data_IF_735174795118
#
_entry.id   IF_735174795118
#
_cell.length_a   1.000
_cell.length_b   1.000
_cell.length_c   1.000
_cell.angle_alpha   90.00
_cell.angle_beta   90.00
_cell.angle_gamma   90.00
#
_symmetry.space_group_name_H-M   'P 1'
#
loop_
_entity.id
_entity.type
_entity.pdbx_description
1 polymer ?
#
# COMPACT_ATOMS: atom_id res chain seq x y z
N UNK A 1 -19.50 19.69 17.49
CA UNK A 1 -18.51 18.69 16.90
C UNK A 1 -18.68 17.83 15.96
N UNK A 2 -19.47 17.54 15.43
CA UNK A 2 -20.67 16.70 14.45
C UNK A 2 -20.81 16.91 13.27
N UNK A 3 -19.80 17.61 12.59
CA UNK A 3 -20.12 17.99 10.81
C UNK A 3 -19.42 17.25 10.17
N UNK A 4 -17.59 17.20 10.38
CA UNK A 4 -16.91 15.98 9.88
C UNK A 4 -16.81 14.50 9.55
N UNK A 5 -17.91 14.00 10.01
CA UNK A 5 -18.49 12.36 10.30
C UNK A 5 -19.46 12.33 9.53
N UNK A 6 -20.10 13.46 8.71
CA UNK A 6 -21.02 13.38 7.96
C UNK A 6 -20.74 13.23 6.28
N UNK A 7 -20.21 13.98 6.42
CA UNK A 7 -19.28 14.78 4.55
C UNK A 7 -18.39 13.08 4.41
N UNK A 8 -17.41 12.67 5.00
CA UNK A 8 -17.16 11.61 4.52
C UNK A 8 -17.41 10.59 4.49
N UNK A 9 -19.01 10.21 4.97
CA UNK A 9 -20.00 9.01 4.83
C UNK A 9 -20.46 8.65 3.72
N UNK A 10 -20.99 10.25 3.58
CA UNK A 10 -22.14 10.47 2.21
C UNK A 10 -21.14 10.39 1.07
N UNK A 11 -20.44 10.56 0.92
CA UNK A 11 -18.93 10.44 -0.24
C UNK A 11 -18.47 8.83 -1.12
N UNK A 12 -18.20 8.20 0.59
CA UNK A 12 -18.06 6.64 0.52
C UNK A 12 -19.32 5.90 -0.24
N UNK A 13 -20.32 6.34 0.29
CA UNK A 13 -21.43 5.69 0.05
C UNK A 13 -21.54 6.14 -2.04
N UNK A 14 -21.38 7.02 -2.23
CA UNK A 14 -21.93 7.65 -3.71
C UNK A 14 -20.62 6.83 -4.42
N UNK A 15 -19.39 6.72 -4.06
CA UNK A 15 -18.44 5.98 -4.85
C UNK A 15 -18.74 4.32 -4.73
N UNK A 16 -19.16 3.73 -3.94
CA UNK A 16 -19.33 2.70 -3.64
C UNK A 16 -20.83 2.29 -4.60
N UNK A 17 -22.05 3.30 -4.52
CA UNK A 17 -23.24 3.07 -5.72
C UNK A 17 -22.31 3.78 -7.62
N UNK A 18 -21.40 4.02 -7.20
CA UNK A 18 -20.87 4.24 -8.60
C UNK A 18 -19.97 3.00 -9.03
N UNK A 19 -19.43 2.55 -8.16
CA UNK A 19 -18.80 1.18 -8.63
C UNK A 19 -19.84 -0.19 -8.79
N UNK A 20 -21.05 -0.22 -7.91
CA UNK A 20 -22.17 -0.89 -8.26
C UNK A 20 -22.41 -1.35 -9.09
N UNK A 21 -22.92 0.55 -9.47
CA UNK A 21 -23.52 0.61 -11.20
C UNK A 21 -22.31 -0.10 -12.07
N UNK A 22 -21.39 0.19 -12.61
CA UNK A 22 -20.07 -0.51 -13.37
C UNK A 22 -20.38 -1.87 -13.12
N UNK A 23 -20.21 -2.23 -12.12
CA UNK A 23 -20.16 -4.20 -12.11
C UNK A 23 -21.59 -4.44 -12.49
N UNK A 24 -22.73 -3.96 -12.03
CA UNK A 24 -24.06 -4.54 -12.95
C UNK A 24 -23.76 -3.93 -14.03
N UNK A 25 -23.37 -3.26 -15.01
CA UNK A 25 -23.26 -2.83 -16.40
C UNK A 25 -22.74 -3.68 -17.23
N UNK A 26 -21.08 -4.33 -16.11
CA UNK A 26 -20.23 -5.34 -16.72
C UNK A 26 -20.75 -6.87 -16.67
N UNK A 27 -22.18 -6.95 -16.14
CA UNK A 27 -22.82 -8.42 -15.79
C UNK A 27 -22.02 -9.02 -14.58
N UNK A 28 -21.12 -8.46 -13.65
CA UNK A 28 -20.45 -9.13 -12.25
C UNK A 28 -21.83 -8.96 -11.39
N UNK A 29 -21.82 -10.04 -10.47
CA UNK A 29 -22.72 -10.03 -9.54
C UNK A 29 -22.38 -9.42 -8.47
N UNK A 30 -23.06 -8.60 -7.64
CA UNK A 30 -22.91 -7.69 -6.97
C UNK A 30 -23.40 -8.09 -5.27
N UNK A 31 -22.46 -9.11 -4.79
CA UNK A 31 -22.90 -10.06 -3.78
C UNK A 31 -22.31 -8.92 -2.62
N UNK A 32 -23.04 -9.54 -0.98
CA UNK A 32 -22.88 -9.20 0.00
C UNK A 32 -21.17 -8.74 0.09
N UNK A 33 -20.68 -10.19 0.47
CA UNK A 33 -19.17 -10.00 0.11
C UNK A 33 -18.24 -8.78 -1.01
N UNK A 34 -18.43 -9.06 -1.79
CA UNK A 34 -18.18 -8.11 -2.91
C UNK A 34 -18.49 -6.68 -2.72
N UNK A 35 -19.61 -6.03 -1.88
CA UNK A 35 -19.68 -4.99 -1.57
C UNK A 35 -18.66 -4.85 -0.19
N UNK A 36 -18.65 -5.14 1.05
CA UNK A 36 -17.56 -5.52 1.67
C UNK A 36 -15.90 -4.96 1.41
N UNK A 37 -15.66 -5.58 0.51
CA UNK A 37 -14.45 -6.13 -0.49
C UNK A 37 -14.28 -4.14 -0.75
N UNK A 38 -15.32 -4.07 -1.72
CA UNK A 38 -14.77 -2.38 -2.11
C UNK A 38 -15.11 -1.75 -1.08
N UNK A 39 -15.73 -1.37 -0.01
CA UNK A 39 -16.26 -0.78 1.17
C UNK A 39 -14.65 -0.39 1.99
N UNK A 40 -14.35 -1.82 2.11
CA UNK A 40 -12.93 -2.18 2.82
C UNK A 40 -11.70 -1.23 2.34
N UNK A 41 -11.41 -1.31 1.12
CA UNK A 41 -10.47 -1.07 -0.25
C UNK A 41 -11.18 0.59 -0.01
N UNK A 42 -11.86 1.27 -0.22
CA UNK A 42 -12.25 2.62 -0.08
C UNK A 42 -12.26 3.17 1.45
N UNK A 43 -12.08 3.05 2.14
CA UNK A 43 -12.04 2.94 3.54
C UNK A 43 -10.73 3.32 3.57
N UNK A 44 -9.52 2.64 2.85
CA UNK A 44 -8.48 2.15 3.16
C UNK A 44 -7.60 3.34 2.02
N UNK A 45 -7.43 4.93 3.08
CA UNK A 45 -6.49 4.99 2.20
C UNK A 45 -5.30 5.80 2.28
N UNK A 46 -4.38 4.41 2.28
CA UNK A 46 -2.65 3.91 1.85
C UNK A 46 -3.25 2.43 0.86
N UNK A 47 -1.59 2.55 0.54
CA UNK A 47 -1.70 1.52 -0.41
C UNK A 47 -1.83 0.16 0.39
N UNK A 48 -2.76 -0.74 -0.18
CA UNK A 48 -2.75 -2.32 0.37
C UNK A 48 -2.46 -3.23 -0.91
N UNK A 49 -1.72 -4.59 -0.31
CA UNK A 49 -1.87 -6.08 -0.74
C UNK A 49 -3.17 -6.30 -0.48
N UNK A 50 -3.19 -7.12 -1.70
CA UNK A 50 -4.39 -8.23 -1.84
C UNK A 50 -4.63 -9.08 -0.50
N UNK A 51 -3.43 -9.21 -0.54
CA UNK A 51 -3.15 -10.15 1.01
C UNK A 51 -3.52 -9.23 2.43
N UNK A 52 -3.35 -8.15 2.47
CA UNK A 52 -3.53 -7.18 3.09
C UNK A 52 -5.54 -6.91 3.41
N UNK A 53 -5.93 -6.27 2.09
CA UNK A 53 -7.33 -6.03 1.97
C UNK A 53 -8.20 -7.80 2.44
N UNK A 54 -7.39 -8.94 2.37
CA UNK A 54 -8.12 -10.36 2.51
C UNK A 54 -8.46 -10.01 4.25
N UNK A 55 -6.70 -9.54 4.86
CA UNK A 55 -6.86 -9.91 6.45
C UNK A 55 -8.09 -8.64 6.71
N UNK A 56 -8.45 -7.38 6.05
CA UNK A 56 -8.98 -6.30 6.65
C UNK A 56 -10.62 -6.79 6.46
N UNK A 57 -10.87 -7.22 5.18
CA UNK A 57 -12.38 -7.91 5.13
C UNK A 57 -12.58 -9.24 6.02
N UNK A 58 -11.67 -10.05 6.12
CA UNK A 58 -11.66 -11.10 7.24
C UNK A 58 -12.31 -10.46 8.61
N UNK A 59 -12.07 -9.27 8.96
CA UNK A 59 -11.63 -8.74 10.24
C UNK A 59 -13.74 -7.98 10.21
N UNK A 60 -14.18 -7.99 9.34
CA UNK A 60 -15.49 -7.55 9.26
C UNK A 60 -15.98 -8.49 9.52
N UNK A 61 -16.03 -9.75 7.87
CA UNK A 61 -16.72 -10.60 8.10
C UNK A 61 -16.80 -12.05 8.33
N UNK A 62 -16.00 -12.10 9.33
CA UNK A 62 -15.14 -13.52 9.57
C UNK A 62 -14.39 -14.02 8.99
N UNK A 63 -13.19 -14.68 9.45
CA UNK A 63 -12.12 -15.84 8.52
C UNK A 63 -12.92 -16.72 7.76
N UNK A 64 -12.23 -16.78 6.50
CA UNK A 64 -12.88 -18.05 5.66
C UNK A 64 -13.67 -17.37 4.71
N UNK A 65 -14.81 -16.30 5.06
CA UNK A 65 -15.62 -16.17 4.18
C UNK A 65 -15.06 -15.39 3.19
N UNK A 66 -14.04 -14.94 2.81
CA UNK A 66 -13.20 -14.66 1.66
C UNK A 66 -11.84 -14.98 1.10
N UNK A 67 -11.74 -14.96 -0.07
CA UNK A 67 -10.66 -15.84 -0.53
C UNK A 67 -9.74 -15.13 -1.10
N UNK A 68 -8.75 -15.00 -1.48
CA UNK A 68 -7.86 -14.56 -2.44
C UNK A 68 -8.13 -14.08 -3.79
N UNK A 69 -8.72 -15.39 -4.46
CA UNK A 69 -8.94 -14.91 -5.91
C UNK A 69 -10.62 -14.47 -5.85
N UNK A 70 -10.90 -14.71 -5.01
CA UNK A 70 -12.24 -13.04 -5.04
C UNK A 70 -11.76 -11.83 -4.85
N UNK A 71 -10.54 -11.59 -4.02
CA UNK A 71 -10.06 -9.92 -3.78
C UNK A 71 -9.18 -9.91 -5.09
N UNK A 72 -8.32 -10.52 -5.72
CA UNK A 72 -7.66 -10.66 -7.11
C UNK A 72 -9.06 -10.06 -7.97
N UNK A 73 -10.42 -11.03 -8.14
CA UNK A 73 -10.92 -10.53 -9.26
C UNK A 73 -12.24 -9.35 -8.62
N UNK A 74 -12.14 -8.98 -7.70
CA UNK A 74 -12.38 -7.41 -7.20
C UNK A 74 -11.67 -6.70 -7.58
N UNK A 75 -10.28 -6.74 -7.46
CA UNK A 75 -9.29 -5.57 -7.33
C UNK A 75 -9.66 -5.17 -8.81
N UNK A 76 -9.70 -6.47 -9.70
CA UNK A 76 -9.07 -6.55 -11.38
C UNK A 76 -10.19 -5.70 -12.30
N UNK A 77 -11.59 -5.57 -11.28
CA UNK A 77 -12.83 -5.08 -11.74
C UNK A 77 -12.73 -3.91 -11.25
N UNK A 78 -12.03 -3.61 -10.43
CA UNK A 78 -12.12 -2.14 -9.73
C UNK A 78 -10.97 -1.22 -10.48
N UNK A 79 -9.90 -1.73 -11.38
CA UNK A 79 -9.04 -1.51 -11.88
C UNK A 79 -9.59 -0.90 -13.44
N UNK A 80 -9.91 -1.65 -13.86
CA UNK A 80 -11.12 -2.05 -15.52
C UNK A 80 -11.74 -0.80 -15.04
N UNK A 81 -12.54 -0.84 -14.27
CA UNK A 81 -13.27 1.00 -14.19
C UNK A 81 -12.59 2.23 -13.55
N UNK A 82 -11.35 2.11 -13.38
CA UNK A 82 -10.71 2.87 -13.24
C UNK A 82 -10.86 3.97 -11.43
N UNK A 83 -11.24 2.75 -10.67
CA UNK A 83 -11.73 3.24 -9.55
C UNK A 83 -10.77 3.36 -8.44
N UNK A 84 -9.50 2.59 -9.05
CA UNK A 84 -8.21 2.26 -8.27
C UNK A 84 -7.55 2.15 -9.07
N UNK A 85 -6.16 2.15 -8.64
CA UNK A 85 -4.95 2.15 -9.47
C UNK A 85 -4.01 0.75 -8.76
N UNK A 86 -3.11 0.20 -9.39
CA UNK A 86 -2.37 -0.47 -9.16
C UNK A 86 -0.77 -0.52 -9.66
N UNK A 87 0.29 -0.74 -8.57
CA UNK A 87 1.43 -0.85 -8.37
C UNK A 87 2.37 -1.89 -8.20
N UNK A 88 3.12 -2.65 -9.22
CA UNK A 88 3.96 -3.19 -9.36
C UNK A 88 4.84 -3.51 -8.53
N UNK A 89 5.20 -3.67 -7.42
CA UNK A 89 6.70 -3.59 -6.92
C UNK A 89 7.91 -4.47 -7.33
N UNK A 90 8.14 -4.79 -8.29
CA UNK A 90 9.14 -6.43 -8.53
C UNK A 90 8.81 -7.37 -7.54
N UNK A 91 9.67 -7.73 -6.79
CA UNK A 91 9.75 -8.47 -6.01
C UNK A 91 8.81 -8.31 -4.62
N UNK A 92 8.20 -7.21 -4.45
CA UNK A 92 7.20 -6.45 -3.30
C UNK A 92 5.79 -7.00 -3.58
N UNK A 93 5.46 -7.57 -4.70
CA UNK A 93 3.88 -7.93 -5.20
C UNK A 93 3.07 -6.82 -5.61
N UNK A 94 1.66 -6.85 -5.60
CA UNK A 94 1.34 -5.29 -6.84
C UNK A 94 0.73 -5.01 -5.02
N UNK A 95 0.62 -3.50 -5.18
CA UNK A 95 0.27 -3.09 -4.02
C UNK A 95 -1.30 -2.00 -5.07
N UNK A 96 -1.91 -1.47 -4.12
CA UNK A 96 -3.67 -0.98 -5.01
C UNK A 96 -3.72 0.05 -3.61
N UNK A 97 -4.31 1.30 -4.21
CA UNK A 97 -4.83 2.50 -4.13
C UNK A 97 -5.93 2.77 -4.61
N UNK A 98 -7.08 3.44 -3.75
CA UNK A 98 -8.24 4.18 -3.90
C UNK A 98 -8.07 5.12 -4.70
N UNK A 99 -8.74 5.49 -5.72
CA UNK A 99 -7.68 6.81 -6.47
C UNK A 99 -9.83 7.32 -6.94
N UNK A 100 -10.78 6.69 -6.87
CA UNK A 100 -11.97 7.83 -7.07
C UNK A 100 -12.35 8.85 -5.86
N UNK A 101 -12.56 10.22 -6.81
CA UNK A 101 -13.18 11.28 -5.38
C UNK A 101 -11.50 11.36 -4.54
N UNK A 102 -10.66 11.52 -4.90
CA UNK A 102 -9.19 11.35 -4.44
C UNK A 102 -8.73 12.98 -5.29
N UNK A 103 -8.06 14.31 -4.46
CA UNK A 103 -7.41 14.90 -5.01
C UNK A 103 -5.65 14.23 -5.67
N UNK A 104 -5.50 14.38 -6.66
CA UNK A 104 -4.28 14.07 -7.24
C UNK A 104 -3.02 13.92 -6.75
N UNK A 105 -2.08 13.13 -6.32
CA UNK A 105 -1.17 13.15 -5.72
C UNK A 105 0.07 12.16 -6.25
N UNK A 106 1.31 12.52 -6.13
CA UNK A 106 2.46 11.20 -6.47
C UNK A 106 3.04 10.68 -5.48
N UNK A 107 3.39 9.77 -5.76
CA UNK A 107 4.37 9.08 -4.73
C UNK A 107 5.89 8.51 -4.52
N UNK A 108 6.24 8.58 -3.11
CA UNK A 108 7.60 8.31 -3.05
C UNK A 108 7.18 6.41 -2.15
N UNK A 109 8.02 5.65 -2.68
CA UNK A 109 7.87 4.26 -2.05
C UNK A 109 9.76 3.86 -1.74
N UNK A 110 9.51 3.37 -0.74
CA UNK A 110 10.61 2.82 0.22
C UNK A 110 10.93 1.17 -0.37
N UNK A 111 11.93 1.18 -1.17
CA UNK A 111 11.81 -0.33 -1.93
C UNK A 111 12.46 -1.51 -1.07
N UNK A 112 12.80 -1.14 0.57
CA UNK A 112 13.36 -2.33 1.14
C UNK A 112 11.67 -2.25 2.53
N UNK A 113 10.96 -1.38 2.95
CA UNK A 113 9.95 -1.83 3.88
C UNK A 113 9.16 -1.17 3.72
N UNK A 114 8.31 -0.72 2.19
CA UNK A 114 7.25 -0.51 1.13
C UNK A 114 6.90 0.81 1.93
N UNK A 115 7.56 1.76 2.98
CA UNK A 115 7.32 2.70 3.59
C UNK A 115 6.69 3.84 1.99
N UNK A 116 5.20 4.55 2.39
CA UNK A 116 4.96 5.50 1.55
C UNK A 116 5.03 7.16 1.97
N UNK A 117 4.93 7.65 0.87
CA UNK A 117 4.51 8.97 1.07
C UNK A 117 3.91 9.83 -0.08
N UNK A 118 3.22 10.19 0.24
CA UNK A 118 1.92 11.22 -0.65
C UNK A 118 2.66 12.78 -0.83
N UNK A 119 3.07 13.02 -2.17
CA UNK A 119 3.00 14.02 -2.35
C UNK A 119 2.43 14.94 -3.15
N UNK A 120 2.04 16.22 -3.21
CA UNK A 120 1.93 17.06 -4.49
C UNK A 120 2.65 18.66 -4.82
N UNK A 121 2.86 18.55 -5.48
CA UNK A 121 4.09 19.76 -6.16
C UNK A 121 3.42 20.35 -7.42
N UNK A 122 2.95 21.53 -7.10
CA UNK A 122 2.39 22.51 -8.11
C UNK A 122 3.34 23.08 -9.48
N UNK A 123 4.81 23.19 -8.66
CA UNK A 123 5.49 23.16 -9.84
C UNK A 123 6.13 22.00 -10.96
N UNK A 124 6.28 21.22 -10.16
CA UNK A 124 6.01 19.97 -10.88
C UNK A 124 5.69 19.88 -11.59
N UNK A 125 3.46 19.80 -11.52
CA UNK A 125 2.76 19.85 -12.22
C UNK A 125 2.80 20.46 -13.28
N UNK A 126 2.95 21.83 -13.11
CA UNK A 126 3.46 22.90 -14.50
C UNK A 126 4.21 22.61 -15.34
N UNK A 127 5.20 21.76 -14.64
CA UNK A 127 6.20 21.30 -16.07
C UNK A 127 6.29 20.05 -16.53
N UNK A 128 5.31 19.03 -15.86
CA UNK A 128 5.17 18.05 -16.75
C UNK A 128 4.20 18.52 -17.46
N UNK A 129 3.01 19.64 -17.74
CA UNK A 129 2.31 19.86 -18.38
C UNK A 129 3.15 20.75 -19.58
N UNK A 130 4.02 21.68 -19.49
CA UNK A 130 5.21 22.30 -20.16
C UNK A 130 5.79 21.41 -20.76
N UNK A 131 6.39 20.28 -20.78
CA UNK A 131 7.11 19.28 -21.10
C UNK A 131 6.09 18.34 -22.27
N UNK A 132 4.51 17.92 -21.93
CA UNK A 132 3.96 17.55 -22.91
C UNK A 132 3.86 18.23 -23.84
N UNK A 133 3.51 19.52 -23.62
CA UNK A 133 3.39 20.86 -24.67
C UNK A 133 4.17 21.50 -25.64
N UNK A 134 5.43 20.86 -25.18
CA UNK A 134 6.63 21.29 -26.13
C UNK A 134 6.98 19.80 -27.36
N UNK A 135 6.85 19.11 -26.60
CA UNK A 135 6.66 17.52 -27.48
C UNK A 135 5.23 17.45 -28.45
N UNK A 136 4.10 18.40 -28.30
CA UNK A 136 3.19 18.22 -29.57
C UNK A 136 2.18 17.26 -28.44
N UNK A 137 1.78 17.07 -27.36
CA UNK A 137 1.15 16.59 -26.58
C UNK A 137 0.06 17.34 -25.69
N UNK A 138 -1.43 16.84 -25.75
CA UNK A 138 -2.20 17.73 -24.61
C UNK A 138 -2.25 16.57 -23.46
N UNK A 139 -1.90 17.04 -22.34
CA UNK A 139 -1.39 16.16 -21.34
C UNK A 139 -2.88 15.43 -20.59
N UNK A 140 -3.61 14.37 -20.93
CA UNK A 140 -4.91 13.74 -20.31
C UNK A 140 -4.83 13.19 -19.22
N UNK A 141 -3.78 12.72 -18.27
CA UNK A 141 -3.05 12.41 -17.09
C UNK A 141 -1.42 11.68 -17.08
N UNK A 142 -1.03 11.60 -16.00
CA UNK A 142 0.32 11.04 -15.48
C UNK A 142 0.11 10.56 -14.58
N UNK A 143 1.31 9.80 -13.88
CA UNK A 143 1.71 8.88 -13.22
C UNK A 143 3.49 9.10 -12.72
N UNK A 144 2.99 9.59 -11.85
CA UNK A 144 4.92 10.25 -11.09
C UNK A 144 5.13 9.11 -9.95
N UNK A 145 5.80 8.28 -9.91
CA UNK A 145 6.51 7.29 -8.54
C UNK A 145 8.07 7.52 -8.58
N UNK A 146 8.93 7.58 -7.55
CA UNK A 146 9.64 7.76 -6.72
C UNK A 146 10.44 6.51 -6.30
N UNK A 147 11.12 6.02 -6.77
CA UNK A 147 11.17 4.62 -5.72
C UNK A 147 12.89 5.32 -4.79
N UNK A 148 13.17 4.76 -3.85
CA UNK A 148 14.03 5.07 -3.07
C UNK A 148 14.04 4.11 -1.48
N UNK A 149 14.70 4.66 -0.57
CA UNK A 149 15.12 4.05 0.67
C UNK A 149 14.94 5.21 2.00
N UNK A 150 13.85 4.77 2.62
CA UNK A 150 13.51 5.65 3.51
C UNK A 150 14.53 6.27 4.76
N UNK A 151 14.33 7.28 5.35
CA UNK A 151 15.44 7.53 6.13
C UNK A 151 15.80 6.78 7.53
N UNK A 152 14.19 6.40 7.95
CA UNK A 152 14.61 5.22 9.24
C UNK A 152 15.40 3.56 8.58
N UNK A 153 14.66 3.15 7.36
CA UNK A 153 15.71 2.50 6.34
C UNK A 153 16.91 2.70 6.46
N UNK A 154 17.87 3.99 5.95
CA UNK A 154 19.08 3.88 6.28
C UNK A 154 19.67 3.84 7.67
N UNK A 155 19.31 4.42 8.22
CA UNK A 155 18.97 4.42 9.70
C UNK A 155 19.06 2.75 10.25
N UNK A 156 18.52 2.18 9.63
CA UNK A 156 18.51 1.06 10.11
C UNK A 156 17.32 0.81 11.14
N UNK A 157 16.17 2.08 11.81
CA UNK A 157 15.65 2.03 12.47
C UNK A 157 13.93 1.32 12.15
N UNK A 158 14.10 1.26 11.13
CA UNK A 158 12.70 0.98 10.21
C UNK A 158 12.00 -0.26 11.09
N UNK A 159 10.88 0.33 11.77
CA UNK A 159 9.88 -0.85 12.62
C UNK A 159 9.41 -1.36 11.20
N UNK A 160 8.91 -0.80 10.26
CA UNK A 160 8.27 -1.84 9.27
C UNK A 160 8.90 -2.82 8.30
N UNK A 161 10.28 -2.46 8.11
CA UNK A 161 11.46 -3.09 7.69
C UNK A 161 11.68 -4.59 8.07
N UNK A 162 11.51 -4.57 10.08
CA UNK A 162 11.71 -5.68 11.37
C UNK A 162 10.54 -6.29 11.06
N UNK A 163 9.24 -6.08 10.89
CA UNK A 163 8.08 -6.48 11.29
C UNK A 163 7.66 -7.66 10.19
N UNK A 164 8.71 -7.00 8.80
CA UNK A 164 8.37 -7.68 7.64
C UNK A 164 9.50 -8.45 7.45
N UNK A 165 10.61 -8.83 8.11
CA UNK A 165 11.55 -9.66 7.68
C UNK A 165 12.40 -9.33 6.95
N UNK A 166 12.32 -7.93 6.26
CA UNK A 166 13.83 -7.40 5.51
C UNK A 166 14.58 -6.80 6.10
N UNK A 167 14.91 -6.69 7.15
CA UNK A 167 15.64 -6.54 7.99
C UNK A 167 17.41 -7.05 7.71
N UNK A 168 17.50 -8.40 7.32
CA UNK A 168 18.37 -8.58 7.34
C UNK A 168 19.72 -7.98 5.99
N UNK A 169 18.60 -7.49 4.70
CA UNK A 169 19.16 -6.70 3.63
C UNK A 169 19.62 -5.31 4.09
N UNK A 170 19.44 -4.79 5.32
CA UNK A 170 20.05 -3.19 6.01
C UNK A 170 21.18 -3.86 6.89
N UNK A 171 21.56 -5.17 7.21
CA UNK A 171 22.35 -5.85 8.27
C UNK A 171 23.72 -5.88 7.56
N UNK A 172 23.23 -6.20 6.17
CA UNK A 172 24.24 -7.03 5.14
C UNK A 172 25.03 -5.35 4.28
N UNK A 173 24.71 -4.35 4.62
CA UNK A 173 24.90 -2.82 4.00
C UNK A 173 25.61 -2.56 4.90
N UNK A 174 25.61 -2.80 6.28
CA UNK A 174 26.59 -1.50 6.77
C UNK A 174 25.40 -0.77 7.75
N UNK A 175 24.14 -0.83 7.60
CA UNK A 175 23.34 0.61 8.25
C UNK A 175 22.54 0.13 9.41
N UNK A 176 22.87 -1.14 9.96
CA UNK A 176 22.09 -1.06 11.06
C UNK A 176 23.92 -0.78 12.14
N UNK A 177 25.21 -1.55 11.80
CA UNK A 177 25.89 -1.46 12.92
C UNK A 177 26.72 -0.10 13.37
N UNK A 178 26.50 0.93 12.50
CA UNK A 178 26.62 2.34 12.64
C UNK A 178 25.50 3.12 13.29
N UNK A 179 24.22 2.38 13.17
CA UNK A 179 22.89 3.06 13.97
C UNK A 179 23.14 2.41 15.96
N UNK A 180 23.46 1.19 15.72
CA UNK A 180 24.03 0.32 17.03
C UNK A 180 25.11 1.55 18.20
N UNK A 181 26.26 2.56 17.08
CA UNK A 181 26.76 2.93 17.71
C UNK A 181 26.42 4.38 18.03
N UNK A 182 25.26 4.91 17.58
CA UNK A 182 24.73 6.07 18.09
C UNK A 182 24.06 6.16 19.44
N UNK A 183 23.72 5.54 19.99
CA UNK A 183 23.15 5.20 21.78
C UNK A 183 21.62 5.60 21.35
N UNK A 184 20.50 4.96 21.11
CA UNK A 184 19.45 5.18 21.40
C UNK A 184 19.14 4.35 22.28
N UNK A 185 18.58 3.96 23.42
CA UNK A 185 18.50 3.22 24.84
C UNK A 185 17.16 1.95 24.31
N UNK A 186 16.68 1.87 23.36
CA UNK A 186 15.91 1.50 22.43
C UNK A 186 16.76 0.06 21.39
N UNK A 187 17.79 0.48 21.17
CA UNK A 187 18.85 0.04 20.18
C UNK A 187 19.11 -1.89 20.66
N UNK A 188 19.74 -1.51 22.08
CA UNK A 188 20.03 -2.53 22.68
C UNK A 188 19.14 -3.49 22.77
N UNK A 189 17.58 -3.27 22.94
CA UNK A 189 16.57 -3.84 23.77
C UNK A 189 16.14 -4.63 22.66
N UNK A 190 16.47 -4.08 21.33
CA UNK A 190 15.50 -4.92 19.96
C UNK A 190 17.29 -6.09 19.19
N UNK A 191 18.30 -4.94 19.70
CA UNK A 191 18.90 -6.33 19.03
C UNK A 191 19.02 -7.57 20.09
N UNK A 192 18.80 -7.93 21.47
CA UNK A 192 18.39 -9.16 21.88
C UNK A 192 16.93 -10.00 21.27
N UNK A 193 15.62 -9.15 21.04
CA UNK A 193 14.57 -9.82 20.18
C UNK A 193 15.45 -10.44 18.64
N UNK A 194 16.08 -9.25 18.14
CA UNK A 194 16.69 -10.23 16.62
C UNK A 194 17.45 -11.04 16.84
N UNK A 195 18.46 -11.02 17.56
CA UNK A 195 19.12 -12.42 18.13
C UNK A 195 18.67 -13.57 18.56
N UNK A 196 17.66 -13.67 19.74
CA UNK A 196 16.56 -14.51 19.82
C UNK A 196 16.09 -15.10 18.52
N UNK A 197 15.48 -13.85 17.55
CA UNK A 197 14.84 -14.75 16.38
C UNK A 197 15.78 -15.84 15.46
N UNK A 198 16.95 -15.36 15.35
CA UNK A 198 17.95 -16.16 14.69
C UNK A 198 18.26 -17.10 15.25
N UNK A 199 18.15 -17.62 16.52
CA UNK A 199 18.30 -18.78 17.13
C UNK A 199 16.67 -20.06 16.95
N UNK A 200 15.72 -18.79 17.09
CA UNK A 200 14.47 -19.69 16.86
C UNK A 200 14.53 -20.38 15.31
N UNK A 201 14.84 -19.39 14.43
CA UNK A 201 14.52 -19.28 13.16
C UNK A 201 15.53 -20.65 12.39
N UNK A 202 16.58 -21.30 13.25
CA UNK A 202 17.64 -22.24 12.37
C UNK A 202 16.93 -23.80 12.79
N UNK A 203 15.90 -24.04 13.77
CA UNK A 203 15.74 -25.46 14.34
C UNK A 203 14.05 -25.84 13.16
N UNK A 204 14.22 -25.41 11.73
CA UNK A 204 12.75 -25.79 11.25
C UNK A 204 13.14 -25.98 9.99
N UNK A 205 14.45 -26.99 9.70
CA UNK A 205 14.36 -27.75 8.22
C UNK A 205 14.31 -29.51 8.67
N UNK A 206 13.54 -30.24 8.28
CA UNK A 206 13.90 -31.29 8.19
C UNK A 206 14.24 -32.04 7.37
N UNK A 207 15.72 -32.33 7.30
CA UNK A 207 16.24 -33.63 6.25
C UNK A 207 15.29 -34.46 6.20
N UNK A 208 14.52 -34.37 4.93
CA UNK A 208 14.10 -35.17 3.14
C UNK A 208 14.20 -35.03 1.88
#
# INVERSE_FOLDING_TARGET
MSGESKETQTDLQEEVAQVRAHFRGKGFRWTRQRQTIVETAFETHRHFSAEELLRMVEKKIGPGVAHLATIYRTLQALEEGGFIEGLELGKGGRLFEHVLGHSHHDHIICLDCGALVEFHDEALEEKKAEVAQVNGFEMESHSLRIFGRCKAFKQGTCEKAFKQGTCEKAFKRGTCEEALQRGTSEGSSKQGKCERKKKEGRTGQPDH
#
